data_IF_275864054725
#
_entry.id   IF_275864054725
#
_cell.length_a   1.000
_cell.length_b   1.000
_cell.length_c   1.000
_cell.angle_alpha   90.00
_cell.angle_beta   90.00
_cell.angle_gamma   90.00
#
_symmetry.space_group_name_H-M   'P 1'
#
loop_
_entity.id
_entity.type
_entity.pdbx_description
1 polymer ?
#
# COMPACT_ATOMS: atom_id res chain seq x y z
N UNK A 1 15.81 -7.43 11.55
CA UNK A 1 15.19 -8.22 10.62
C UNK A 1 13.98 -6.86 9.93
N UNK A 2 13.62 -7.06 8.52
CA UNK A 2 12.41 -6.54 8.51
C UNK A 2 11.37 -6.67 8.90
N UNK A 3 10.14 -5.63 9.17
CA UNK A 3 8.92 -6.14 9.51
C UNK A 3 7.98 -7.03 8.21
N UNK A 4 7.48 -7.89 8.21
CA UNK A 4 6.56 -8.55 7.40
C UNK A 4 5.27 -7.73 7.17
N UNK A 5 5.15 -7.67 5.45
CA UNK A 5 3.92 -6.78 5.86
C UNK A 5 3.02 -7.24 4.82
N UNK A 6 1.31 -7.05 4.95
CA UNK A 6 0.63 -7.62 4.29
C UNK A 6 0.05 -6.49 3.29
N UNK A 7 -0.03 -7.27 1.98
CA UNK A 7 -0.25 -6.03 0.81
C UNK A 7 -1.64 -6.94 0.16
N UNK A 8 -2.74 -6.10 0.59
CA UNK A 8 -4.13 -6.18 -0.34
C UNK A 8 -3.89 -5.52 -1.97
N UNK A 9 -3.77 -6.69 -2.79
CA UNK A 9 -3.68 -6.14 -3.98
C UNK A 9 -4.94 -5.96 -4.94
N UNK A 10 -6.27 -5.40 -4.71
CA UNK A 10 -7.32 -5.11 -5.34
C UNK A 10 -6.86 -4.58 -6.56
N UNK A 11 -7.90 -5.33 -7.66
CA UNK A 11 -7.56 -4.13 -9.32
C UNK A 11 -7.93 -2.61 -9.03
N UNK A 12 -8.84 -2.08 -8.65
CA UNK A 12 -8.84 -0.50 -8.11
C UNK A 12 -8.42 0.22 -7.58
N UNK A 13 -8.05 -0.68 -6.46
CA UNK A 13 -7.08 0.12 -5.12
C UNK A 13 -6.08 -0.99 -4.25
N UNK A 14 -5.06 -1.07 -3.65
CA UNK A 14 -4.70 -1.59 -3.32
C UNK A 14 -4.30 -1.13 -1.53
N UNK A 15 -3.73 -1.75 -0.65
CA UNK A 15 -3.50 -1.38 0.74
C UNK A 15 -2.36 -2.00 1.65
N UNK A 16 -1.73 -1.44 2.32
CA UNK A 16 -0.13 -1.85 2.73
C UNK A 16 -0.89 -1.52 4.28
N UNK A 17 -0.59 -2.89 4.93
CA UNK A 17 -0.57 -2.71 6.68
C UNK A 17 0.79 -3.40 7.13
N UNK A 18 0.97 -3.58 8.20
CA UNK A 18 1.69 -4.16 9.36
C UNK A 18 1.36 -4.57 10.65
N UNK A 19 1.79 -5.41 11.22
CA UNK A 19 1.66 -5.31 12.81
C UNK A 19 2.64 -4.82 13.39
N UNK A 20 1.91 -3.86 14.47
CA UNK A 20 2.77 -3.60 15.88
C UNK A 20 1.57 -3.78 16.98
N UNK A 21 2.45 -3.91 18.41
CA UNK A 21 2.15 -3.66 19.25
C UNK A 21 0.81 -5.38 19.47
N UNK A 22 0.83 -6.24 18.07
CA UNK A 22 0.05 -7.51 18.42
C UNK A 22 -1.29 -6.67 17.85
N UNK A 23 -1.25 -5.87 16.90
CA UNK A 23 -2.42 -5.00 16.45
C UNK A 23 -2.07 -4.73 14.86
N UNK A 24 -3.24 -5.14 13.89
CA UNK A 24 -3.21 -4.45 12.42
C UNK A 24 -2.75 -3.06 12.47
N UNK A 25 -2.09 -2.54 11.49
CA UNK A 25 -1.98 -1.13 11.60
C UNK A 25 -1.56 -0.48 9.90
N UNK A 26 -2.31 0.08 9.22
CA UNK A 26 -2.57 0.25 8.15
C UNK A 26 -1.04 1.26 7.84
N UNK A 27 -0.63 1.30 6.78
CA UNK A 27 0.72 2.23 6.56
C UNK A 27 -0.16 3.34 5.42
N UNK A 28 0.00 4.94 5.77
CA UNK A 28 -0.68 5.25 4.88
C UNK A 28 0.61 6.06 3.66
N UNK A 29 0.45 6.35 2.75
CA UNK A 29 0.51 6.99 1.25
C UNK A 29 1.41 7.65 1.87
N UNK A 30 2.35 8.38 1.12
CA UNK A 30 2.74 9.66 1.32
C UNK A 30 1.91 11.00 0.92
N UNK A 31 0.91 11.01 0.40
CA UNK A 31 -0.54 11.79 0.19
C UNK A 31 -1.26 11.61 1.72
N UNK A 32 -1.35 10.89 2.53
CA UNK A 32 -1.56 10.35 3.45
C UNK A 32 -3.52 9.67 3.26
N UNK A 33 -2.87 8.81 2.50
CA UNK A 33 -4.05 7.96 1.97
C UNK A 33 -3.46 6.22 2.42
N UNK A 34 -5.23 5.81 2.91
CA UNK A 34 -5.16 4.32 3.56
C UNK A 34 -5.32 3.56 2.29
N UNK A 35 -5.36 3.49 1.08
CA UNK A 35 -5.51 3.30 -0.22
C UNK A 35 -4.51 3.78 -1.19
N UNK A 36 -4.15 3.05 -2.29
CA UNK A 36 -3.31 3.37 -3.28
C UNK A 36 -4.00 3.35 -4.43
N UNK A 37 -4.53 3.63 -5.71
CA UNK A 37 -5.09 3.31 -6.74
C UNK A 37 -3.79 2.20 -7.64
N UNK A 38 -4.42 1.00 -7.51
CA UNK A 38 -3.95 0.31 -8.50
C UNK A 38 -3.40 0.21 -10.18
N UNK A 39 -2.47 1.53 -10.54
CA UNK A 39 -2.18 1.84 -11.97
C UNK A 39 -0.99 1.66 -12.04
N UNK A 40 -0.45 1.49 -13.01
CA UNK A 40 0.63 1.39 -13.44
C UNK A 40 0.94 1.77 -15.13
N UNK A 41 1.56 3.61 -15.28
CA UNK A 41 1.56 3.80 -16.64
C UNK A 41 2.76 4.10 -17.16
N UNK A 42 3.73 2.74 -17.67
CA UNK A 42 5.12 3.02 -17.74
C UNK A 42 5.34 4.43 -18.90
N UNK A 43 4.78 5.00 -19.63
CA UNK A 43 5.10 6.29 -20.47
C UNK A 43 5.05 7.35 -19.47
N UNK A 44 4.27 7.45 -18.96
CA UNK A 44 4.28 8.65 -17.77
C UNK A 44 4.59 8.45 -16.63
N UNK A 45 5.58 7.42 -16.45
CA UNK A 45 6.49 7.32 -14.93
C UNK A 45 5.36 6.95 -14.09
N UNK A 46 3.92 6.38 -14.10
CA UNK A 46 3.28 6.59 -12.49
C UNK A 46 2.89 5.16 -11.70
N UNK A 47 3.58 4.87 -10.75
CA UNK A 47 3.37 4.01 -10.57
C UNK A 47 1.94 3.92 -9.05
N UNK A 48 1.21 3.20 -8.78
CA UNK A 48 0.35 3.44 -7.60
C UNK A 48 0.42 2.02 -7.59
N UNK A 49 1.55 1.81 -6.04
CA UNK A 49 1.33 0.38 -5.08
C UNK A 49 1.49 1.07 -3.69
#
# INVERSE_FOLDING_TARGET
MAKIIGIDLGTTNSCVAVMEGGSPKVIHSREGRNVIPSVADPIKHVVGI
#
